data_IF_107061362814
#
_entry.id   IF_107061362814
#
_cell.length_a   1.000
_cell.length_b   1.000
_cell.length_c   1.000
_cell.angle_alpha   90.00
_cell.angle_beta   90.00
_cell.angle_gamma   90.00
#
_symmetry.space_group_name_H-M   'P 1'
#
loop_
_entity.id
_entity.type
_entity.pdbx_description
1 polymer ?
#
# COMPACT_ATOMS: atom_id res chain seq x y z
N UNK A 1 23.04 52.50 35.98
CA UNK A 1 23.60 51.64 35.14
C UNK A 1 21.91 51.12 34.39
N UNK A 2 21.42 52.15 33.54
CA UNK A 2 21.53 52.20 31.98
C UNK A 2 21.83 51.04 31.29
N UNK A 3 21.84 49.73 30.32
CA UNK A 3 21.60 50.09 29.24
C UNK A 3 20.09 49.41 28.29
N UNK A 4 19.72 49.32 27.86
CA UNK A 4 18.11 49.06 26.68
C UNK A 4 18.94 48.69 25.60
N UNK A 5 18.17 47.45 25.56
CA UNK A 5 17.83 47.14 23.65
C UNK A 5 16.76 46.55 23.32
N UNK A 6 15.88 47.16 22.46
CA UNK A 6 14.95 47.12 21.76
C UNK A 6 15.72 46.41 20.77
N UNK A 7 15.03 45.62 19.73
CA UNK A 7 15.00 45.17 18.54
C UNK A 7 13.82 43.99 18.41
N UNK A 8 12.78 44.09 17.85
CA UNK A 8 12.08 43.99 16.93
C UNK A 8 12.48 41.65 16.18
N UNK A 9 11.22 40.41 16.13
CA UNK A 9 10.30 41.14 15.00
C UNK A 9 10.84 39.69 14.10
N UNK A 10 9.95 38.84 14.69
CA UNK A 10 10.43 37.80 13.64
C UNK A 10 9.49 36.07 13.94
N UNK A 11 8.01 36.56 13.07
CA UNK A 11 7.22 35.26 12.89
C UNK A 11 7.77 34.27 12.19
N UNK A 12 7.65 33.12 13.49
CA UNK A 12 8.44 31.77 13.21
C UNK A 12 7.35 31.00 12.41
N UNK A 13 7.65 30.91 10.97
CA UNK A 13 7.08 30.21 9.92
C UNK A 13 7.68 28.59 10.55
N UNK A 14 6.35 27.92 10.73
CA UNK A 14 6.66 26.38 10.91
C UNK A 14 5.80 26.02 9.43
N UNK A 15 7.32 25.72 9.23
CA UNK A 15 7.54 25.09 7.50
C UNK A 15 6.89 23.63 7.53
N UNK A 16 5.74 23.34 7.42
CA UNK A 16 5.47 21.46 7.17
C UNK A 16 6.56 20.92 6.15
N UNK A 17 7.84 20.02 6.84
CA UNK A 17 8.55 19.05 5.71
C UNK A 17 7.30 18.56 5.63
N UNK A 18 7.16 18.09 4.30
CA UNK A 18 6.64 17.15 3.27
C UNK A 18 7.88 16.37 3.37
N UNK A 19 7.85 15.16 3.60
CA UNK A 19 9.11 14.45 3.48
C UNK A 19 8.25 13.32 2.14
N UNK A 20 9.60 13.62 1.02
CA UNK A 20 9.37 12.40 -0.04
C UNK A 20 10.30 11.67 -0.01
N UNK A 21 9.64 10.38 0.05
CA UNK A 21 10.45 9.37 0.08
C UNK A 21 11.00 8.88 -1.46
N UNK A 22 11.88 9.10 -2.03
CA UNK A 22 12.78 9.10 -3.57
C UNK A 22 13.85 9.87 -3.75
N UNK A 23 15.00 9.34 -2.88
CA UNK A 23 16.36 9.68 -3.34
C UNK A 23 17.10 8.73 -4.57
N UNK A 24 17.47 8.96 -5.35
CA UNK A 24 18.44 8.24 -6.22
C UNK A 24 18.77 8.78 -7.48
N UNK A 25 19.50 9.90 -8.10
CA UNK A 25 19.90 9.62 -9.32
C UNK A 25 19.37 10.33 -10.61
N UNK A 26 19.60 11.34 -10.72
CA UNK A 26 20.40 11.86 -11.84
C UNK A 26 20.96 13.70 -11.84
N UNK A 27 22.10 13.90 -11.86
CA UNK A 27 22.31 15.13 -12.14
C UNK A 27 22.32 15.33 -13.89
N UNK A 28 21.90 16.60 -14.25
CA UNK A 28 22.72 17.03 -15.23
C UNK A 28 21.65 17.22 -16.55
N UNK A 29 20.42 18.61 -15.90
CA UNK A 29 19.82 19.44 -17.13
C UNK A 29 19.24 20.06 -16.45
N UNK A 30 19.59 21.77 -16.44
CA UNK A 30 18.90 22.64 -15.72
C UNK A 30 17.87 23.06 -17.31
N UNK A 31 16.95 22.76 -17.23
CA UNK A 31 15.43 23.53 -17.80
C UNK A 31 14.81 23.57 -16.81
N UNK A 32 14.71 25.27 -16.59
CA UNK A 32 13.70 26.01 -15.81
C UNK A 32 12.32 25.40 -15.99
N UNK A 33 11.87 24.74 -15.36
CA UNK A 33 10.53 24.47 -15.49
C UNK A 33 9.64 25.29 -14.05
N UNK A 34 9.14 26.34 -14.62
CA UNK A 34 8.39 26.58 -13.52
C UNK A 34 7.36 25.65 -13.09
N UNK A 35 7.61 25.22 -11.60
CA UNK A 35 6.77 24.14 -10.65
C UNK A 35 5.54 25.45 -11.05
N UNK A 36 4.71 24.72 -11.52
CA UNK A 36 2.97 25.39 -11.25
C UNK A 36 2.86 24.55 -9.95
N UNK A 37 2.87 25.15 -9.16
CA UNK A 37 2.57 24.96 -7.83
C UNK A 37 1.11 24.27 -8.23
N UNK A 38 0.87 23.19 -7.52
CA UNK A 38 -0.83 22.35 -7.74
C UNK A 38 -1.51 23.01 -7.05
N UNK A 39 -3.05 23.54 -6.92
CA UNK A 39 -3.57 23.96 -6.44
C UNK A 39 -3.51 22.87 -5.36
N UNK A 40 -3.85 23.48 -3.73
CA UNK A 40 -3.89 23.11 -3.08
C UNK A 40 -4.98 22.19 -2.80
N UNK A 41 -4.88 20.91 -2.44
CA UNK A 41 -6.40 19.52 -3.00
C UNK A 41 -7.18 20.01 -1.42
N UNK A 42 -7.98 19.50 -1.62
CA UNK A 42 -9.43 19.61 -0.50
C UNK A 42 -8.89 19.53 0.74
N UNK A 43 -9.21 20.12 1.58
CA UNK A 43 -8.24 20.45 2.92
C UNK A 43 -9.98 20.61 3.90
N UNK A 44 -9.38 19.70 5.28
CA UNK A 44 -10.33 19.82 5.97
C UNK A 44 -10.42 20.88 6.88
N UNK A 45 -11.90 21.36 7.20
CA UNK A 45 -12.24 22.07 8.02
C UNK A 45 -11.22 22.35 9.57
N UNK A 46 -11.20 22.98 10.39
CA UNK A 46 -10.99 23.02 11.91
C UNK A 46 -11.98 22.66 12.64
N UNK A 47 -13.54 22.40 12.01
CA UNK A 47 -13.86 21.75 12.77
C UNK A 47 -14.25 20.26 12.46
N UNK A 48 -13.66 20.37 11.19
CA UNK A 48 -13.79 18.47 10.65
C UNK A 48 -12.67 17.72 11.33
N UNK A 49 -11.65 18.64 11.13
CA UNK A 49 -10.34 17.70 11.38
C UNK A 49 -10.42 17.52 13.20
N UNK A 50 -11.17 18.01 13.77
CA UNK A 50 -11.61 18.01 15.70
C UNK A 50 -12.42 16.65 15.50
N UNK A 51 -13.35 16.65 14.67
CA UNK A 51 -14.25 15.80 14.59
C UNK A 51 -14.08 14.13 14.16
N UNK A 52 -13.08 14.28 13.41
CA UNK A 52 -12.11 13.23 12.41
C UNK A 52 -11.41 12.86 13.81
N UNK A 53 -10.65 13.71 14.49
CA UNK A 53 -9.58 13.07 15.64
C UNK A 53 -10.21 12.73 16.78
N UNK A 54 -11.53 12.92 17.62
CA UNK A 54 -12.17 12.10 18.33
C UNK A 54 -12.82 11.34 18.44
N UNK A 55 -13.22 10.86 16.96
CA UNK A 55 -14.05 9.89 16.39
C UNK A 55 -12.86 8.58 16.52
N UNK A 56 -11.66 9.06 15.52
CA UNK A 56 -10.61 7.92 15.22
C UNK A 56 -10.15 7.76 17.17
N UNK A 57 -9.90 8.57 17.57
CA UNK A 57 -9.28 8.38 18.73
C UNK A 57 -10.20 7.17 20.24
N UNK A 58 -11.42 7.66 19.63
CA UNK A 58 -12.03 7.15 20.34
C UNK A 58 -12.46 5.54 19.90
N UNK A 59 -12.19 5.23 18.98
CA UNK A 59 -12.01 3.79 18.46
C UNK A 59 -11.35 2.55 19.34
N UNK A 60 -12.17 1.81 20.06
CA UNK A 60 -11.56 0.61 20.73
C UNK A 60 -10.22 0.18 20.58
N UNK A 61 -9.87 -0.11 19.22
CA UNK A 61 -8.70 -0.73 18.85
C UNK A 61 -7.42 0.15 18.69
N UNK A 62 -7.62 1.43 18.92
CA UNK A 62 -7.01 2.59 18.81
C UNK A 62 -6.25 2.96 20.54
N UNK A 63 -8.02 2.61 21.16
CA UNK A 63 -7.66 2.98 22.83
C UNK A 63 -6.70 1.74 23.25
N UNK A 64 -6.99 0.57 22.43
CA UNK A 64 -5.96 -0.47 23.43
C UNK A 64 -4.58 -0.56 22.41
N UNK A 65 -4.58 0.24 21.60
CA UNK A 65 -3.14 0.68 21.15
C UNK A 65 -2.57 1.71 21.57
N UNK A 66 -3.03 2.56 22.15
CA UNK A 66 -2.62 3.81 22.66
C UNK A 66 -2.19 4.01 24.39
N UNK A 67 -3.23 2.65 24.80
CA UNK A 67 -3.38 2.24 26.44
C UNK A 67 -1.93 1.97 27.09
N UNK A 68 -1.39 0.93 26.28
CA UNK A 68 0.16 0.44 26.77
C UNK A 68 1.28 1.47 26.50
N UNK A 69 0.95 2.56 26.09
CA UNK A 69 2.44 3.81 25.58
C UNK A 69 1.94 5.10 26.06
N UNK A 70 2.84 5.55 26.58
CA UNK A 70 3.36 7.16 26.83
C UNK A 70 2.83 7.90 25.70
N UNK A 71 2.50 9.06 26.33
CA UNK A 71 2.40 9.94 25.68
C UNK A 71 3.19 10.88 24.67
N UNK A 72 4.62 10.56 24.74
CA UNK A 72 6.08 10.98 24.19
C UNK A 72 6.31 10.17 23.11
N UNK A 73 5.81 8.15 23.44
CA UNK A 73 5.92 7.44 22.69
C UNK A 73 5.20 7.68 20.67
N UNK A 74 4.56 8.78 21.01
CA UNK A 74 4.11 8.81 19.32
C UNK A 74 3.35 9.85 19.53
N UNK A 75 3.34 10.38 18.11
CA UNK A 75 3.00 11.68 17.65
C UNK A 75 1.42 11.44 17.21
N UNK A 76 0.37 12.43 16.68
CA UNK A 76 -0.83 12.42 15.95
C UNK A 76 -0.67 13.27 15.01
N UNK A 77 -1.30 13.32 13.69
CA UNK A 77 -1.35 13.40 12.41
C UNK A 77 -2.80 13.44 11.83
N UNK A 78 -3.37 14.46 11.37
CA UNK A 78 -4.20 14.30 10.82
C UNK A 78 -4.74 15.52 9.57
N UNK A 79 -5.24 14.34 8.55
CA UNK A 79 -5.33 15.15 7.00
C UNK A 79 -6.25 14.36 6.48
N UNK A 80 -6.76 15.39 5.34
CA UNK A 80 -8.01 14.71 4.03
C UNK A 80 -8.01 13.43 3.95
N UNK A 81 -8.93 13.23 3.85
CA UNK A 81 -8.78 11.91 2.42
C UNK A 81 -9.91 12.36 1.29
N UNK A 82 -9.30 12.05 -0.07
CA UNK A 82 -10.11 11.90 -0.96
C UNK A 82 -10.83 10.61 -1.75
N UNK A 83 -11.96 10.72 -2.44
CA UNK A 83 -12.94 9.86 -2.77
C UNK A 83 -12.33 9.47 -4.19
N UNK A 84 -12.86 8.42 -4.61
CA UNK A 84 -12.34 7.80 -6.16
C UNK A 84 -12.95 9.36 -7.44
N UNK A 85 -13.41 10.08 -6.81
CA UNK A 85 -13.80 11.63 -8.01
C UNK A 85 -12.86 12.92 -7.63
N UNK A 86 -12.22 12.58 -6.41
CA UNK A 86 -11.02 13.51 -5.70
C UNK A 86 -11.61 14.41 -4.94
N UNK A 87 -12.93 14.45 -4.66
CA UNK A 87 -13.68 14.82 -3.25
C UNK A 87 -13.36 15.17 -1.95
N UNK A 88 -13.52 16.15 -1.31
CA UNK A 88 -13.03 15.56 -0.07
C UNK A 88 -14.29 14.50 0.41
N UNK A 89 -13.94 13.45 1.14
CA UNK A 89 -14.63 12.15 1.44
C UNK A 89 -14.79 11.72 3.34
N UNK A 90 -13.82 12.07 3.31
CA UNK A 90 -13.15 11.86 4.39
C UNK A 90 -12.00 12.63 5.55
N UNK A 91 -11.26 12.14 6.62
CA UNK A 91 -10.33 12.36 7.34
C UNK A 91 -9.17 11.05 8.07
N UNK A 92 -8.25 11.00 7.86
CA UNK A 92 -7.55 10.27 8.14
C UNK A 92 -6.57 10.82 10.00
N UNK A 93 -6.77 10.10 10.66
CA UNK A 93 -5.50 10.17 11.80
C UNK A 93 -4.35 8.98 11.68
N UNK A 94 -3.01 9.71 11.79
CA UNK A 94 -1.94 8.95 12.07
C UNK A 94 -1.41 8.68 13.22
N UNK A 95 -1.17 7.94 13.91
CA UNK A 95 -0.97 7.46 15.07
C UNK A 95 0.46 6.90 14.51
N UNK A 96 1.44 8.45 14.64
CA UNK A 96 3.12 7.78 14.27
C UNK A 96 3.72 7.62 15.56
N UNK A 97 4.33 6.07 15.59
CA UNK A 97 5.56 5.98 16.89
C UNK A 97 6.87 6.32 16.38
N UNK A 98 7.26 6.87 17.79
CA UNK A 98 8.44 7.28 17.71
C UNK A 98 9.65 5.96 17.42
N UNK A 99 9.40 4.81 17.70
CA UNK A 99 9.72 3.75 17.33
C UNK A 99 8.92 2.24 16.90
N UNK A 100 9.55 1.54 15.99
CA UNK A 100 8.75 0.60 15.52
C UNK A 100 8.08 -0.69 16.51
N UNK A 101 6.79 -0.81 16.21
CA UNK A 101 6.29 -1.37 17.57
C UNK A 101 6.14 -2.87 16.74
N UNK A 102 5.51 -3.59 17.49
CA UNK A 102 4.64 -4.96 17.26
C UNK A 102 3.07 -4.83 17.73
N UNK A 103 2.09 -4.91 17.18
CA UNK A 103 0.92 -5.19 17.47
C UNK A 103 -0.08 -6.05 16.98
N UNK A 104 -0.86 -6.73 18.06
CA UNK A 104 -1.78 -7.71 17.75
C UNK A 104 -3.05 -6.99 18.01
N UNK A 105 -4.10 -6.60 17.05
CA UNK A 105 -5.60 -6.14 17.35
C UNK A 105 -6.23 -6.60 16.23
N UNK A 106 -7.82 -6.46 16.97
CA UNK A 106 -8.39 -6.57 15.59
C UNK A 106 -8.22 -5.55 14.82
N UNK A 107 -8.02 -5.34 13.83
CA UNK A 107 -8.17 -4.18 11.99
C UNK A 107 -8.99 -4.16 11.28
N UNK A 108 -9.63 -2.92 10.90
CA UNK A 108 -10.74 -2.72 9.93
C UNK A 108 -9.72 -2.55 8.79
N UNK A 109 -10.21 -3.39 8.03
CA UNK A 109 -9.53 -3.20 6.25
C UNK A 109 -10.34 -2.19 5.42
N UNK A 110 -9.96 -1.29 4.68
CA UNK A 110 -10.93 -1.10 3.16
C UNK A 110 -10.23 -1.54 2.10
N UNK A 111 -11.07 -2.10 1.32
CA UNK A 111 -11.03 -3.15 0.43
C UNK A 111 -11.06 -2.20 -1.13
N UNK A 112 -12.06 -1.19 -0.86
CA UNK A 112 -12.21 -0.76 -2.31
C UNK A 112 -12.74 0.97 -2.39
N UNK A 113 -11.66 0.89 -1.78
CA UNK A 113 -12.00 2.84 -1.39
C UNK A 113 -11.56 3.34 -2.63
N UNK A 114 -11.05 3.04 -3.69
CA UNK A 114 -10.43 3.78 -4.69
C UNK A 114 -11.65 3.05 -5.93
N UNK A 115 -12.60 2.51 -5.64
CA UNK A 115 -13.71 2.49 -6.57
C UNK A 115 -14.47 2.96 -6.11
N UNK A 116 -14.72 3.07 -4.86
CA UNK A 116 -16.56 3.44 -4.01
C UNK A 116 -16.09 4.32 -2.40
N UNK A 117 -16.67 4.93 -1.81
CA UNK A 117 -16.43 5.77 -0.88
C UNK A 117 -17.99 5.98 -0.39
N UNK A 118 -18.72 4.93 0.84
CA UNK A 118 -17.55 4.66 2.01
C UNK A 118 -17.10 3.57 1.45
N UNK A 119 -16.26 2.84 1.89
CA UNK A 119 -15.42 1.40 1.36
C UNK A 119 -16.28 0.21 1.61
N UNK A 120 -16.16 -0.92 1.21
CA UNK A 120 -16.42 -2.09 1.75
C UNK A 120 -15.10 -2.31 3.23
N UNK A 121 -15.33 -2.52 3.99
CA UNK A 121 -15.21 -2.83 5.55
C UNK A 121 -14.75 -4.39 5.95
N UNK A 122 -13.36 -4.78 5.92
CA UNK A 122 -13.13 -6.26 6.53
C UNK A 122 -12.54 -6.22 7.81
N UNK A 123 -13.21 -7.25 8.77
CA UNK A 123 -12.73 -7.45 10.03
C UNK A 123 -11.43 -8.22 10.13
N UNK A 124 -10.15 -8.07 10.57
CA UNK A 124 -9.20 -9.25 10.77
C UNK A 124 -8.61 -9.23 11.88
N UNK A 125 -8.48 -10.37 12.46
CA UNK A 125 -7.09 -10.03 14.40
C UNK A 125 -6.11 -10.81 13.19
N UNK A 126 -4.92 -10.03 13.19
CA UNK A 126 -3.27 -10.22 12.76
C UNK A 126 -3.01 -9.68 14.03
N UNK A 127 -1.24 -10.08 13.91
CA UNK A 127 0.09 -9.51 14.17
C UNK A 127 0.57 -8.94 13.56
N UNK A 128 1.29 -7.76 13.68
CA UNK A 128 1.86 -6.77 13.05
C UNK A 128 3.02 -6.52 13.11
N UNK A 129 4.19 -5.92 12.33
CA UNK A 129 5.80 -6.22 13.13
C UNK A 129 5.99 -4.81 12.68
N UNK A 130 7.18 -4.72 13.03
CA UNK A 130 7.78 -3.04 12.44
C UNK A 130 6.77 -2.09 12.04
N UNK A 131 5.91 -1.91 12.95
CA UNK A 131 4.33 -0.96 12.57
C UNK A 131 5.20 0.59 13.31
N UNK A 132 5.19 1.45 12.17
CA UNK A 132 5.84 3.01 12.39
C UNK A 132 4.42 3.87 12.43
N UNK A 133 3.31 3.19 11.96
CA UNK A 133 2.46 4.24 12.20
C UNK A 133 1.23 3.38 11.90
N UNK A 134 -0.11 3.47 13.01
CA UNK A 134 -1.26 3.04 12.89
C UNK A 134 -1.98 4.42 11.73
N UNK A 135 -2.97 3.97 11.09
CA UNK A 135 -3.68 4.96 9.83
C UNK A 135 -5.12 4.85 10.44
N UNK A 136 -5.87 5.97 10.73
CA UNK A 136 -7.64 5.17 10.92
C UNK A 136 -7.84 6.33 10.13
N UNK A 137 -9.05 5.56 9.45
CA UNK A 137 -10.09 6.48 8.46
C UNK A 137 -11.28 7.02 9.16
N UNK A 138 -11.58 8.17 8.97
CA UNK A 138 -12.96 8.31 9.36
C UNK A 138 -13.89 8.81 8.56
N UNK A 139 -15.37 8.44 8.09
CA UNK A 139 -16.06 8.84 6.59
C UNK A 139 -16.97 10.26 7.76
N UNK A 140 -16.65 10.99 6.70
CA UNK A 140 -17.10 12.45 7.03
C UNK A 140 -18.94 12.70 6.91
N UNK A 141 -19.39 11.93 6.09
CA UNK A 141 -21.01 11.74 6.26
C UNK A 141 -21.03 10.75 7.20
N UNK A 142 -20.77 10.30 7.46
CA UNK A 142 -21.74 8.78 8.37
C UNK A 142 -21.04 9.17 9.57
N UNK A 143 -19.75 9.92 9.83
CA UNK A 143 -18.97 9.89 11.33
C UNK A 143 -18.61 8.76 11.72
N UNK A 144 -18.42 7.77 10.84
CA UNK A 144 -17.90 5.91 11.17
C UNK A 144 -16.59 5.93 10.73
N UNK A 145 -15.29 5.22 11.85
CA UNK A 145 -14.49 4.66 10.66
C UNK A 145 -14.76 3.52 10.00
N UNK A 146 -14.07 3.82 8.97
CA UNK A 146 -13.59 3.11 8.12
C UNK A 146 -12.67 1.93 7.82
N UNK A 147 -11.65 2.62 8.29
CA UNK A 147 -10.10 1.91 8.56
C UNK A 147 -9.75 1.96 9.85
N UNK A 148 -8.92 1.26 10.09
CA UNK A 148 -7.94 0.99 11.49
C UNK A 148 -7.10 -0.05 10.98
N UNK A 149 -5.18 0.33 10.57
CA UNK A 149 -4.57 -1.12 9.78
C UNK A 149 -2.98 -0.02 10.66
N UNK A 150 -2.54 -0.74 11.36
CA UNK A 150 -0.98 -0.90 11.55
C UNK A 150 -0.51 -0.52 10.02
N UNK A 151 0.56 0.05 9.81
CA UNK A 151 1.44 0.45 8.58
C UNK A 151 2.57 0.84 8.71
N UNK A 152 3.19 1.00 7.54
CA UNK A 152 4.92 1.63 7.77
C UNK A 152 5.70 1.38 6.41
N UNK A 153 6.44 1.49 5.95
CA UNK A 153 7.40 1.59 5.02
C UNK A 153 7.87 -0.19 5.33
N UNK A 154 8.15 -1.13 6.09
CA UNK A 154 8.80 -2.33 6.61
C UNK A 154 8.00 -2.87 7.36
N UNK A 155 6.13 -2.35 7.35
CA UNK A 155 5.42 -3.48 8.36
C UNK A 155 5.22 -4.77 7.27
N UNK A 156 5.72 -5.40 8.59
CA UNK A 156 4.99 -6.97 7.81
C UNK A 156 3.79 -7.42 8.90
N UNK A 157 3.37 -8.69 7.91
CA UNK A 157 2.18 -9.55 9.15
C UNK A 157 2.31 -10.62 9.41
N UNK A 158 2.40 -11.28 10.73
CA UNK A 158 2.66 -12.97 10.82
C UNK A 158 1.93 -13.55 9.21
N UNK A 159 2.61 -14.32 9.33
CA UNK A 159 1.82 -15.12 7.84
C UNK A 159 0.82 -15.98 7.83
N UNK A 160 1.30 -16.55 9.27
CA UNK A 160 -0.25 -17.09 9.18
C UNK A 160 -1.21 -16.30 9.69
N UNK A 161 -1.28 -15.43 10.12
CA UNK A 161 -2.55 -14.67 10.86
C UNK A 161 -3.30 -13.42 9.16
N UNK A 162 -1.99 -13.42 8.24
CA UNK A 162 -2.37 -12.66 7.17
C UNK A 162 -3.44 -12.69 6.15
N UNK A 163 -4.46 -11.47 6.07
CA UNK A 163 -5.74 -12.12 5.56
C UNK A 163 -5.47 -11.80 4.34
N UNK A 164 -4.48 -10.97 3.73
CA UNK A 164 -3.85 -11.00 1.79
C UNK A 164 -2.90 -12.53 1.67
N UNK A 165 -2.77 -13.21 2.46
CA UNK A 165 -1.80 -14.57 2.36
C UNK A 165 -2.99 -15.39 1.49
N UNK A 166 -2.92 -15.85 0.28
CA UNK A 166 -3.73 -17.13 0.01
C UNK A 166 -3.47 -18.32 0.80
N UNK A 167 -4.52 -19.05 1.33
CA UNK A 167 -4.12 -20.10 2.33
C UNK A 167 -4.47 -21.42 1.30
N UNK A 168 -4.10 -22.68 1.95
CA UNK A 168 -4.18 -23.90 1.52
C UNK A 168 -5.76 -24.34 1.54
N UNK A 169 -6.09 -25.42 0.35
CA UNK A 169 -5.34 -25.95 -0.84
C UNK A 169 -4.92 -24.57 -1.47
N UNK A 170 -5.80 -23.57 -2.03
CA UNK A 170 -5.74 -22.84 -2.73
C UNK A 170 -4.63 -22.31 -3.43
N UNK A 171 -3.47 -22.20 -2.12
CA UNK A 171 -2.00 -21.65 -2.32
C UNK A 171 -1.48 -22.82 -2.94
N UNK A 172 -1.40 -23.70 -2.66
CA UNK A 172 -0.70 -24.81 -3.84
C UNK A 172 -1.45 -25.04 -5.37
N UNK A 173 -2.52 -24.74 -5.43
CA UNK A 173 -3.33 -24.62 -6.73
C UNK A 173 -2.37 -23.56 -7.41
N UNK A 174 -2.31 -22.17 -6.67
CA UNK A 174 -1.84 -21.05 -7.83
C UNK A 174 -0.31 -21.54 -7.89
N UNK A 175 -0.04 -21.93 -7.26
CA UNK A 175 1.95 -22.49 -7.52
C UNK A 175 1.76 -23.64 -8.45
N UNK A 176 0.67 -24.54 -8.58
CA UNK A 176 0.70 -25.29 -9.41
C UNK A 176 0.46 -24.33 -11.12
N UNK A 177 -0.66 -24.04 -10.80
CA UNK A 177 -0.98 -23.15 -12.64
C UNK A 177 0.27 -22.44 -12.34
N UNK A 178 1.04 -21.37 -11.49
CA UNK A 178 2.34 -20.79 -12.12
C UNK A 178 3.33 -21.77 -12.65
N UNK A 179 3.92 -22.48 -11.90
CA UNK A 179 5.11 -23.36 -12.37
C UNK A 179 4.53 -24.33 -13.58
N UNK A 180 3.69 -24.71 -13.94
CA UNK A 180 3.15 -25.23 -15.12
C UNK A 180 3.03 -24.49 -16.47
N UNK A 181 3.01 -23.00 -16.43
CA UNK A 181 3.53 -22.10 -17.43
C UNK A 181 5.17 -22.45 -18.02
N UNK A 182 4.53 -22.86 -19.50
CA UNK A 182 6.15 -22.95 -20.50
C UNK A 182 7.28 -21.76 -20.08
N UNK A 183 6.47 -20.57 -20.53
CA UNK A 183 7.59 -19.44 -20.19
C UNK A 183 7.97 -19.38 -19.08
N UNK A 184 7.36 -19.83 -17.89
CA UNK A 184 8.25 -19.87 -16.26
C UNK A 184 9.17 -20.90 -16.30
N UNK A 185 8.37 -21.74 -16.85
CA UNK A 185 9.41 -22.78 -16.39
C UNK A 185 10.75 -23.14 -17.29
N UNK A 186 10.93 -22.44 -18.55
CA UNK A 186 11.69 -21.97 -19.52
C UNK A 186 12.61 -20.49 -18.70
N UNK A 187 12.05 -19.49 -18.03
CA UNK A 187 12.81 -18.69 -17.43
C UNK A 187 13.55 -19.67 -16.36
N UNK A 188 13.00 -20.50 -15.07
CA UNK A 188 13.22 -21.50 -14.27
C UNK A 188 14.35 -22.23 -14.06
N UNK A 189 14.46 -22.67 -15.91
CA UNK A 189 15.65 -23.77 -16.62
C UNK A 189 17.03 -23.55 -15.92
N UNK A 190 17.61 -24.51 -14.89
CA UNK A 190 18.51 -24.07 -14.41
C UNK A 190 19.23 -23.30 -13.48
N UNK A 191 18.12 -22.55 -12.86
CA UNK A 191 18.05 -21.93 -11.15
C UNK A 191 17.53 -22.36 -10.72
N UNK A 192 17.81 -22.80 -9.17
CA UNK A 192 17.33 -22.92 -7.75
C UNK A 192 16.58 -21.35 -7.47
N UNK A 193 14.77 -21.89 -7.26
CA UNK A 193 14.01 -20.67 -7.00
C UNK A 193 13.00 -21.36 -5.56
N UNK A 194 12.74 -19.90 -5.30
CA UNK A 194 11.49 -20.15 -3.98
C UNK A 194 10.61 -19.37 -4.41
N UNK A 195 9.76 -19.83 -3.72
CA UNK A 195 8.15 -19.19 -3.14
C UNK A 195 8.20 -18.28 -2.37
N UNK A 196 8.21 -17.01 -2.76
CA UNK A 196 8.32 -16.33 -1.55
C UNK A 196 6.84 -15.66 -0.64
N UNK A 197 6.19 -15.59 -1.67
CA UNK A 197 4.82 -15.07 -1.38
C UNK A 197 4.13 -15.72 -1.81
N UNK A 198 2.03 -15.78 -1.72
CA UNK A 198 1.35 -16.05 -2.33
C UNK A 198 0.14 -15.43 -2.10
N UNK A 199 -0.75 -14.01 -2.65
CA UNK A 199 -1.29 -13.27 -2.51
C UNK A 199 -2.81 -13.30 -3.19
N UNK A 200 -3.70 -12.89 -2.26
CA UNK A 200 -5.03 -13.46 -2.72
C UNK A 200 -4.89 -12.21 -3.79
N UNK A 201 -6.30 -12.57 -4.98
CA UNK A 201 -6.56 -11.32 -5.87
C UNK A 201 -8.06 -11.29 -5.91
N UNK A 202 -8.11 -10.40 -5.64
CA UNK A 202 -10.17 -10.09 -5.50
C UNK A 202 -10.81 -8.90 -6.15
N UNK A 203 -11.73 -9.30 -6.88
CA UNK A 203 -12.48 -9.11 -7.55
C UNK A 203 -13.18 -7.17 -7.16
N UNK A 204 -13.48 -6.37 -7.90
CA UNK A 204 -14.44 -5.12 -6.48
C UNK A 204 -15.21 -5.51 -5.87
N UNK A 205 -16.12 -6.78 -6.20
CA UNK A 205 -16.96 -7.43 -5.30
C UNK A 205 -16.46 -8.47 -4.15
N UNK A 206 -15.41 -8.49 -4.00
CA UNK A 206 -14.55 -9.56 -3.07
C UNK A 206 -14.32 -10.96 -3.35
N UNK A 207 -14.76 -11.24 -4.06
CA UNK A 207 -14.93 -12.49 -4.93
C UNK A 207 -13.44 -12.90 -5.21
N UNK A 208 -12.68 -13.92 -4.73
CA UNK A 208 -12.02 -14.21 -4.69
C UNK A 208 -11.35 -14.64 -6.71
N UNK A 209 -10.51 -14.38 -7.20
CA UNK A 209 -10.37 -14.33 -8.77
C UNK A 209 -9.42 -15.23 -9.12
N UNK A 210 -8.38 -14.66 -8.17
CA UNK A 210 -7.09 -15.28 -8.48
C UNK A 210 -5.70 -14.62 -7.53
N UNK A 211 -4.12 -15.24 -7.73
CA UNK A 211 -3.10 -15.07 -7.36
C UNK A 211 -2.13 -14.33 -7.81
N UNK A 212 -1.29 -13.06 -6.53
CA UNK A 212 0.22 -13.70 -7.09
C UNK A 212 1.13 -14.13 -6.73
N UNK A 213 1.80 -14.76 -7.20
CA UNK A 213 2.76 -16.09 -6.80
C UNK A 213 4.21 -15.15 -6.76
N UNK A 214 4.59 -14.61 -5.78
CA UNK A 214 6.03 -14.09 -5.95
C UNK A 214 7.52 -15.16 -5.85
N UNK A 215 7.83 -15.44 -7.07
CA UNK A 215 8.87 -16.62 -7.30
C UNK A 215 10.34 -15.80 -7.09
N UNK A 216 11.14 -16.20 -6.36
CA UNK A 216 12.52 -15.63 -5.77
C UNK A 216 14.10 -16.30 -6.26
N UNK A 217 14.25 -16.04 -7.29
CA UNK A 217 15.60 -16.89 -8.14
C UNK A 217 16.69 -16.57 -6.85
N UNK A 218 17.91 -17.64 -6.56
CA UNK A 218 19.09 -17.72 -5.94
C UNK A 218 20.19 -16.89 -6.68
N UNK A 219 20.06 -16.73 -8.02
CA UNK A 219 21.17 -15.45 -8.90
C UNK A 219 19.74 -14.96 -9.95
N UNK A 220 20.36 -14.00 -10.49
CA UNK A 220 19.59 -13.49 -11.13
C UNK A 220 19.50 -14.19 -12.74
N UNK A 221 17.88 -14.23 -13.56
CA UNK A 221 17.85 -14.60 -14.31
C UNK A 221 17.25 -14.16 -15.32
N UNK A 222 17.27 -14.14 -16.62
CA UNK A 222 16.75 -13.20 -17.83
C UNK A 222 15.75 -13.68 -18.07
N UNK A 223 14.61 -12.80 -18.30
CA UNK A 223 13.31 -13.02 -19.20
C UNK A 223 13.38 -12.95 -20.20
N UNK A 224 13.98 -13.75 -20.88
CA UNK A 224 13.85 -14.50 -22.34
C UNK A 224 12.59 -14.63 -23.55
N UNK A 225 12.46 -14.22 -24.43
CA UNK A 225 11.17 -14.97 -24.97
C UNK A 225 10.06 -14.19 -25.00
N UNK A 226 8.84 -14.99 -25.64
CA UNK A 226 7.58 -14.18 -25.52
C UNK A 226 7.00 -15.03 -24.64
N UNK A 227 7.07 -13.88 -23.56
CA UNK A 227 6.37 -13.56 -22.00
C UNK A 227 5.00 -13.13 -22.33
N UNK A 228 3.80 -13.88 -21.39
CA UNK A 228 2.46 -12.80 -22.08
C UNK A 228 3.20 -12.34 -20.43
N UNK A 229 2.95 -10.92 -20.25
CA UNK A 229 2.62 -9.46 -19.39
C UNK A 229 1.36 -8.79 -19.60
N UNK A 230 1.08 -9.11 -18.13
CA UNK A 230 0.05 -7.72 -17.56
C UNK A 230 0.56 -6.70 -16.89
N UNK A 231 0.68 -5.61 -17.33
CA UNK A 231 1.34 -4.32 -16.47
C UNK A 231 -0.21 -3.92 -16.18
N UNK A 232 -0.40 -3.54 -14.76
CA UNK A 232 -1.03 -2.62 -14.23
C UNK A 232 -0.80 -1.13 -14.33
N UNK A 233 -2.21 -0.67 -14.88
CA UNK A 233 -2.48 1.03 -14.78
C UNK A 233 -2.45 1.03 -13.10
N UNK A 234 -1.84 1.94 -12.81
CA UNK A 234 -1.89 1.98 -11.05
C UNK A 234 -3.21 2.89 -10.82
N UNK A 235 -3.96 3.53 -11.55
CA UNK A 235 -4.88 3.88 -11.71
C UNK A 235 -6.75 3.22 -11.55
N UNK A 236 -6.12 2.04 -12.24
CA UNK A 236 -7.05 0.91 -12.68
C UNK A 236 -7.47 -0.13 -11.29
N UNK A 237 -7.92 -0.60 -10.87
CA UNK A 237 -8.21 -2.06 -10.21
C UNK A 237 -7.49 -3.03 -11.15
N UNK A 238 -7.52 -4.73 -10.76
CA UNK A 238 -7.83 -5.46 -11.56
C UNK A 238 -8.35 -5.45 -12.82
N UNK A 239 -8.34 -5.28 -13.74
CA UNK A 239 -9.15 -5.88 -15.06
C UNK A 239 -9.41 -8.08 -14.74
N UNK A 240 -10.60 -7.85 -14.48
CA UNK A 240 -10.86 -9.92 -14.98
C UNK A 240 -12.16 -9.70 -15.46
N UNK A 241 -11.81 -10.82 -16.24
CA UNK A 241 -11.26 -11.94 -16.45
C UNK A 241 -9.73 -11.23 -17.07
N UNK A 242 -8.45 -12.01 -16.80
CA UNK A 242 -7.28 -11.55 -17.92
C UNK A 242 -7.92 -11.69 -18.63
N UNK A 243 -7.74 -10.17 -19.69
CA UNK A 243 -7.42 -10.04 -21.39
C UNK A 243 -7.21 -11.66 -21.93
N UNK A 244 -7.57 -12.16 -22.57
CA UNK A 244 -7.05 -13.22 -23.45
C UNK A 244 -5.93 -13.44 -24.10
N UNK A 245 -5.73 -12.14 -24.68
CA UNK A 245 -4.58 -11.63 -25.34
C UNK A 245 -3.81 -10.50 -24.10
N UNK A 246 -2.78 -11.44 -22.80
CA UNK A 246 -2.51 -10.53 -22.62
C UNK A 246 -1.19 -10.24 -23.02
N UNK A 247 -1.07 -8.79 -23.86
CA UNK A 247 -0.33 -7.94 -24.61
C UNK A 247 1.20 -8.81 -25.24
N UNK A 248 1.31 -9.61 -26.03
CA UNK A 248 2.38 -10.58 -26.44
C UNK A 248 2.97 -8.98 -26.87
N UNK A 249 4.47 -9.36 -26.02
CA UNK A 249 5.59 -8.58 -26.04
C UNK A 249 5.45 -7.17 -25.93
N UNK A 250 5.83 -7.01 -24.75
CA UNK A 250 6.74 -5.53 -24.48
C UNK A 250 8.19 -6.49 -24.55
N UNK A 251 9.34 -5.91 -25.35
CA UNK A 251 10.44 -6.36 -25.40
C UNK A 251 10.59 -5.77 -23.77
N UNK A 252 10.74 -6.78 -23.23
CA UNK A 252 11.12 -6.66 -21.82
C UNK A 252 12.80 -6.63 -21.61
N UNK A 253 13.69 -5.75 -21.71
CA UNK A 253 14.97 -5.41 -22.05
C UNK A 253 15.57 -6.84 -21.20
N UNK A 254 16.36 -6.79 -21.60
CA UNK A 254 17.32 -8.25 -21.54
C UNK A 254 17.85 -8.33 -20.21
N UNK A 255 17.34 -7.98 -19.11
CA UNK A 255 17.11 -7.42 -17.84
C UNK A 255 17.72 -8.62 -16.55
N UNK A 256 18.92 -8.68 -15.75
CA UNK A 256 18.35 -9.51 -14.77
C UNK A 256 17.70 -9.26 -13.83
N UNK A 257 17.12 -10.59 -13.45
CA UNK A 257 15.91 -10.24 -12.59
C UNK A 257 16.15 -11.40 -11.65
N UNK A 258 16.04 -11.34 -10.02
CA UNK A 258 16.34 -11.89 -8.97
C UNK A 258 14.34 -12.34 -8.61
N UNK A 259 13.48 -11.73 -9.41
CA UNK A 259 12.06 -11.85 -8.39
C UNK A 259 11.02 -11.91 -9.88
N UNK A 260 10.38 -12.82 -9.67
CA UNK A 260 8.97 -12.81 -10.68
C UNK A 260 7.74 -12.75 -10.28
N UNK A 261 6.68 -12.21 -10.48
CA UNK A 261 5.31 -11.82 -9.92
C UNK A 261 4.88 -12.56 -11.11
N UNK A 262 3.86 -13.49 -10.66
CA UNK A 262 2.95 -14.01 -11.11
C UNK A 262 1.50 -13.98 -10.82
N UNK A 263 1.07 -13.71 -11.90
CA UNK A 263 -0.54 -13.20 -12.16
C UNK A 263 -1.35 -14.92 -12.31
N UNK A 264 -1.49 -15.26 -11.14
CA UNK A 264 -2.44 -16.33 -11.32
C UNK A 264 -4.22 -16.18 -11.29
N UNK A 265 -4.91 -17.04 -12.77
CA UNK A 265 -6.59 -16.77 -12.70
C UNK A 265 -6.66 -18.20 -12.53
N UNK A 266 -7.75 -18.30 -11.51
CA UNK A 266 -8.56 -19.69 -11.12
C UNK A 266 -9.37 -20.30 -12.17
N UNK A 267 -10.06 -19.30 -12.63
CA UNK A 267 -11.15 -19.74 -13.12
C UNK A 267 -10.51 -20.04 -14.87
N UNK A 268 -9.34 -19.42 -15.77
CA UNK A 268 -8.81 -20.05 -17.06
C UNK A 268 -7.91 -20.82 -16.73
N UNK A 269 -7.44 -21.17 -15.41
CA UNK A 269 -6.46 -21.97 -15.10
C UNK A 269 -4.90 -21.71 -15.87
N UNK A 270 -4.58 -20.19 -15.84
CA UNK A 270 -2.93 -19.84 -16.47
C UNK A 270 -2.53 -18.90 -15.39
N UNK A 271 -1.26 -18.63 -16.47
CA UNK A 271 -0.76 -17.71 -15.24
C UNK A 271 0.17 -16.73 -16.06
N UNK A 272 0.19 -15.42 -16.31
CA UNK A 272 0.94 -14.26 -16.61
C UNK A 272 2.19 -13.70 -15.70
N UNK A 273 3.30 -13.06 -16.39
CA UNK A 273 3.83 -12.50 -15.63
C UNK A 273 3.40 -10.83 -15.58
N UNK A 274 3.49 -10.62 -14.22
CA UNK A 274 2.90 -9.24 -13.68
C UNK A 274 3.99 -8.06 -13.89
N UNK A 275 4.25 -7.02 -14.46
CA UNK A 275 4.61 -6.40 -14.20
C UNK A 275 3.62 -4.96 -13.66
N UNK A 276 4.60 -4.57 -12.48
CA UNK A 276 3.83 -3.59 -12.00
C UNK A 276 5.02 -2.25 -12.20
N UNK A 277 4.38 -1.06 -12.74
CA UNK A 277 4.94 0.25 -12.84
C UNK A 277 4.58 0.75 -11.74
#
# INVERSE_FOLDING_TARGET
MRWSWRWLGGALLVAALAVPFGLGYLAGARTQVQEQVPAPGPQLTAEQATRVRAVALAHPTVQAVLAERSPEGYAISIGPVTGPTGELVGGYVAVDFAEPQTLRGEWLLAVDWRVRWPPTTERHTYTAYNVDLVVVWVDLASGQVVQVEPTGPYTTVAREEDPSELKEPLRSRAIEIALKEPWLAAVLAGSSYRIESVSRIQAPDGTLVGALVWVKTEGPVTLGGEVPIVTRDFEGGWQWPLPTAARASRDLPDRPVTSIVVLVDFDANRAVLYHGE
#
